data_IF_281890342309
#
_entry.id   IF_281890342309
#
_cell.length_a   1.000
_cell.length_b   1.000
_cell.length_c   1.000
_cell.angle_alpha   90.00
_cell.angle_beta   90.00
_cell.angle_gamma   90.00
#
_symmetry.space_group_name_H-M   'P 1'
#
loop_
_entity.id
_entity.type
_entity.pdbx_description
1 polymer ?
#
# COMPACT_ATOMS: atom_id res chain seq x y z
N UNK A 1 -22.05 4.29 -0.61
CA UNK A 1 -20.95 4.83 -0.70
C UNK A 1 -21.56 5.35 -1.88
N UNK A 2 -21.67 5.42 -2.97
CA UNK A 2 -22.47 6.12 -4.73
C UNK A 2 -21.27 6.68 -5.33
N UNK A 3 -19.93 5.99 -4.83
CA UNK A 3 -19.14 5.89 -5.46
C UNK A 3 -18.51 5.56 -6.86
N UNK A 4 -19.48 4.30 -7.06
CA UNK A 4 -19.36 3.45 -8.68
C UNK A 4 -20.92 3.59 -8.91
N UNK A 5 -21.23 3.10 -10.02
CA UNK A 5 -22.47 2.66 -10.29
C UNK A 5 -22.69 1.24 -10.62
N UNK A 6 -24.10 1.30 -10.60
CA UNK A 6 -24.65 -0.07 -10.12
C UNK A 6 -24.07 -1.23 -10.63
N UNK A 7 -24.03 -1.45 -12.17
CA UNK A 7 -23.49 -2.26 -12.83
C UNK A 7 -21.45 -2.34 -12.23
N UNK A 8 -21.09 -1.85 -11.51
CA UNK A 8 -20.24 -1.96 -11.01
C UNK A 8 -20.00 -3.29 -10.05
N UNK A 9 -20.96 -3.27 -9.34
CA UNK A 9 -21.16 -4.75 -8.88
C UNK A 9 -21.40 -6.14 -9.51
N UNK A 10 -20.00 -6.96 -9.68
CA UNK A 10 -20.15 -8.08 -9.77
C UNK A 10 -19.31 -8.03 -11.60
N UNK A 11 -18.70 -6.47 -11.82
CA UNK A 11 -17.61 -6.31 -12.89
C UNK A 11 -16.20 -6.90 -12.55
N UNK A 12 -15.03 -6.68 -13.52
CA UNK A 12 -13.85 -7.31 -13.32
C UNK A 12 -13.03 -5.93 -13.19
N UNK A 13 -13.60 -4.19 -13.03
CA UNK A 13 -12.75 -3.34 -12.69
C UNK A 13 -12.16 -3.41 -11.90
N UNK A 14 -10.88 -2.68 -11.99
CA UNK A 14 -9.81 -2.73 -10.87
C UNK A 14 -10.34 -1.74 -9.64
N UNK A 15 -10.08 -1.51 -8.79
CA UNK A 15 -10.00 -0.62 -7.70
C UNK A 15 -8.76 -0.34 -7.04
N UNK A 16 -8.48 1.23 -6.95
CA UNK A 16 -7.28 1.43 -6.30
C UNK A 16 -7.49 1.97 -4.84
N UNK A 17 -6.37 2.67 -3.92
CA UNK A 17 -6.04 3.02 -3.03
C UNK A 17 -7.04 4.03 -2.23
N UNK A 18 -7.93 4.42 -3.17
CA UNK A 18 -9.18 5.48 -3.01
C UNK A 18 -10.34 4.50 -2.56
N UNK A 19 -10.43 3.97 -3.31
CA UNK A 19 -11.74 3.25 -3.04
C UNK A 19 -11.66 1.91 -1.76
N UNK A 20 -10.22 1.56 -1.83
CA UNK A 20 -9.93 1.16 -0.71
C UNK A 20 -10.30 1.62 0.29
N UNK A 21 -9.73 2.85 0.78
CA UNK A 21 -10.03 3.62 1.80
C UNK A 21 -11.47 3.74 2.41
N UNK A 22 -12.26 4.13 1.30
CA UNK A 22 -13.70 4.28 1.44
C UNK A 22 -14.23 2.85 2.15
N UNK A 23 -13.97 1.71 1.23
CA UNK A 23 -14.69 0.36 1.74
C UNK A 23 -13.99 0.20 3.25
N UNK A 24 -12.65 0.93 3.81
CA UNK A 24 -12.18 0.67 5.50
C UNK A 24 -12.62 1.64 6.39
N UNK A 25 -13.32 2.90 5.73
CA UNK A 25 -13.96 3.54 6.72
C UNK A 25 -15.77 3.34 6.65
N UNK A 26 -16.30 3.20 5.31
CA UNK A 26 -17.46 2.32 5.61
C UNK A 26 -17.72 1.19 6.06
N UNK A 27 -17.02 0.41 5.49
CA UNK A 27 -17.16 -0.77 6.62
C UNK A 27 -16.80 -1.46 8.16
N UNK A 28 -15.45 -0.76 8.45
CA UNK A 28 -14.53 -1.12 9.41
C UNK A 28 -15.27 0.41 10.18
N UNK A 29 -15.42 1.48 10.52
CA UNK A 29 -15.23 2.53 10.96
C UNK A 29 -13.65 2.95 10.90
N UNK A 30 -12.94 2.63 10.00
CA UNK A 30 -11.40 2.84 10.47
C UNK A 30 -11.04 4.11 9.43
N UNK A 31 -10.62 5.84 10.30
CA UNK A 31 -9.95 6.32 9.82
C UNK A 31 -8.81 6.45 8.64
N UNK A 32 -8.51 6.16 7.40
CA UNK A 32 -6.90 5.97 6.81
C UNK A 32 -6.50 7.28 6.28
N UNK A 33 -5.20 7.37 6.49
CA UNK A 33 -4.64 8.52 5.64
C UNK A 33 -4.13 7.62 3.96
N UNK A 34 -4.31 8.34 3.08
CA UNK A 34 -3.91 8.37 1.59
C UNK A 34 -2.72 9.59 1.44
N UNK A 35 -1.41 9.12 1.27
CA UNK A 35 -0.10 9.65 0.59
C UNK A 35 0.10 9.50 -0.29
N UNK A 36 -0.52 10.66 -1.36
CA UNK A 36 0.61 11.15 -2.67
C UNK A 36 1.87 10.96 -2.76
N UNK A 37 2.28 10.32 -3.47
CA UNK A 37 3.57 10.39 -3.93
C UNK A 37 3.73 10.47 -5.39
N UNK A 38 3.82 12.00 -5.82
CA UNK A 38 4.49 12.13 -7.45
C UNK A 38 5.91 11.89 -7.78
N UNK A 39 5.90 10.58 -8.61
CA UNK A 39 7.25 10.45 -8.98
C UNK A 39 7.71 9.61 -8.56
N UNK A 40 8.35 8.39 -8.72
CA UNK A 40 9.10 7.18 -7.68
C UNK A 40 9.96 8.04 -6.98
N UNK A 41 10.61 8.79 -7.60
CA UNK A 41 11.46 9.18 -6.30
C UNK A 41 10.92 10.14 -5.17
N UNK A 42 9.80 10.54 -5.15
CA UNK A 42 8.65 10.78 -3.58
C UNK A 42 8.87 9.45 -2.35
N UNK A 43 8.80 8.21 -2.97
CA UNK A 43 9.06 7.41 -1.69
C UNK A 43 9.79 7.78 -0.98
N UNK A 44 10.98 8.16 -1.17
CA UNK A 44 11.65 8.64 -0.30
C UNK A 44 11.92 9.69 0.58
N UNK A 45 10.56 10.58 0.27
CA UNK A 45 10.10 11.46 1.21
C UNK A 45 9.36 10.81 1.64
N UNK A 46 8.46 9.60 2.01
CA UNK A 46 6.94 9.18 2.83
C UNK A 46 7.96 8.24 3.65
N UNK A 47 9.19 7.96 3.48
CA UNK A 47 10.14 6.71 4.54
C UNK A 47 9.79 7.40 5.64
N UNK A 48 10.06 8.64 6.26
CA UNK A 48 9.81 8.78 7.78
C UNK A 48 8.34 8.92 7.98
N UNK A 49 7.21 8.97 7.31
CA UNK A 49 5.88 9.06 7.53
C UNK A 49 5.26 7.70 7.94
N UNK A 50 6.27 6.64 6.92
CA UNK A 50 6.58 4.95 7.61
C UNK A 50 6.75 4.39 8.33
N UNK A 51 8.30 4.80 8.83
CA UNK A 51 8.34 4.52 10.01
C UNK A 51 7.46 5.35 11.09
N UNK A 52 7.08 6.40 11.48
CA UNK A 52 6.03 6.62 12.75
C UNK A 52 4.67 5.86 12.49
N UNK A 53 4.25 5.27 10.91
CA UNK A 53 3.20 4.93 10.92
C UNK A 53 3.45 3.17 11.53
N UNK A 54 5.05 2.29 11.32
CA UNK A 54 4.83 1.34 11.90
C UNK A 54 4.96 1.30 13.24
N UNK A 55 6.21 2.32 13.57
CA UNK A 55 6.67 2.59 15.12
C UNK A 55 4.97 2.69 15.81
N UNK A 56 4.01 3.48 15.35
CA UNK A 56 3.11 3.56 15.95
C UNK A 56 2.32 2.37 16.34
N UNK A 57 2.55 1.52 15.75
CA UNK A 57 1.43 0.28 15.84
C UNK A 57 0.58 -0.17 14.48
N UNK A 58 0.79 0.88 13.73
CA UNK A 58 0.01 1.00 12.41
C UNK A 58 -0.10 -0.65 11.69
N UNK A 59 -0.70 -0.83 11.05
CA UNK A 59 -1.15 -1.87 10.10
C UNK A 59 -0.27 -2.25 8.76
N UNK A 60 -0.58 -3.46 7.78
CA UNK A 60 0.27 -2.99 6.33
C UNK A 60 -0.59 -1.95 5.68
N UNK A 61 0.12 -1.32 4.65
CA UNK A 61 -0.39 -0.24 4.24
C UNK A 61 -0.40 -0.46 2.57
N UNK A 62 -1.64 -0.57 1.52
CA UNK A 62 -1.52 -0.41 0.43
C UNK A 62 -0.94 0.25 -0.25
N UNK A 63 -0.03 0.03 -1.19
CA UNK A 63 0.67 0.95 -2.52
C UNK A 63 0.23 0.60 -3.47
N UNK A 64 -0.44 1.94 -4.23
CA UNK A 64 -1.08 1.72 -5.36
C UNK A 64 -0.20 2.45 -6.31
N UNK A 65 0.11 1.43 -7.48
CA UNK A 65 0.68 2.39 -8.65
C UNK A 65 -0.11 2.60 -9.86
N UNK A 66 0.32 3.53 -10.85
CA UNK A 66 -0.42 3.56 -11.94
C UNK A 66 0.25 3.11 -13.41
N UNK A 67 1.13 3.05 -13.42
CA UNK A 67 2.02 2.56 -14.31
C UNK A 67 2.65 1.52 -14.18
N UNK A 68 2.56 0.71 -13.12
CA UNK A 68 3.19 -0.50 -13.03
C UNK A 68 1.49 -1.49 -12.90
N UNK A 69 0.45 -1.25 -12.89
CA UNK A 69 -0.57 -2.02 -12.85
C UNK A 69 -0.67 -3.21 -11.58
N UNK A 70 0.03 -2.69 -10.33
CA UNK A 70 0.44 -3.50 -9.62
C UNK A 70 0.46 -2.73 -8.43
N UNK A 71 -1.06 -3.20 -7.53
CA UNK A 71 -0.99 -3.11 -5.85
C UNK A 71 -0.39 -4.17 -5.47
N UNK A 72 0.14 -3.47 -4.24
CA UNK A 72 1.52 -4.28 -3.34
C UNK A 72 0.82 -3.51 -1.97
N UNK A 73 1.31 -4.48 -0.76
CA UNK A 73 1.36 -4.60 0.32
C UNK A 73 2.78 -4.52 0.98
N UNK A 74 3.04 -3.21 2.11
CA UNK A 74 4.27 -2.61 2.62
C UNK A 74 3.60 -3.24 4.25
N UNK A 75 4.45 -4.08 4.56
CA UNK A 75 4.44 -4.62 6.01
C UNK A 75 6.01 -3.99 7.12
N UNK A 76 6.65 -3.27 6.02
CA UNK A 76 7.81 -2.72 6.87
C UNK A 76 9.11 -1.78 6.26
N UNK A 77 9.17 -0.94 6.74
CA UNK A 77 10.05 -0.52 6.09
C UNK A 77 11.94 -0.37 7.18
N UNK A 78 13.46 -0.36 6.50
CA UNK A 78 14.38 -0.12 6.89
C UNK A 78 15.05 0.32 6.80
N UNK A 79 16.37 0.83 7.00
CA UNK A 79 17.46 2.06 6.34
C UNK A 79 18.70 1.31 6.88
N UNK A 80 19.47 0.90 6.18
CA UNK A 80 21.12 0.29 6.06
C UNK A 80 21.82 1.62 4.93
N UNK A 81 23.06 1.22 5.71
CA UNK A 81 24.36 2.66 4.79
C UNK A 81 23.96 2.94 3.59
N UNK A 82 23.52 1.87 2.72
CA UNK A 82 23.50 1.93 1.11
C UNK A 82 21.79 2.51 0.55
N UNK A 83 20.41 2.69 1.77
CA UNK A 83 19.58 3.02 1.36
C UNK A 83 18.18 2.45 2.09
N UNK A 84 17.21 2.89 1.87
CA UNK A 84 15.92 2.61 2.39
C UNK A 84 15.43 1.56 1.44
N UNK A 85 14.32 0.60 2.17
CA UNK A 85 13.96 -0.66 1.70
C UNK A 85 13.08 -1.04 2.11
N UNK A 86 12.08 -1.45 1.55
CA UNK A 86 10.78 -1.80 1.54
C UNK A 86 10.32 -3.10 2.11
N UNK A 87 9.71 -3.44 2.93
CA UNK A 87 9.06 -5.13 3.10
C UNK A 87 8.03 -5.34 2.34
N UNK A 88 7.76 -5.53 1.28
CA UNK A 88 6.70 -5.79 0.16
C UNK A 88 6.24 -7.36 0.11
N UNK A 89 4.85 -7.47 0.10
CA UNK A 89 3.78 -8.24 0.21
C UNK A 89 3.32 -8.08 -1.20
N UNK A 90 3.20 -9.52 -2.49
CA UNK A 90 3.24 -9.09 -3.46
C UNK A 90 1.40 -9.93 -3.88
N UNK A 91 0.21 -9.27 -3.93
CA UNK A 91 -0.65 -9.72 -3.69
C UNK A 91 -1.46 -10.48 -5.46
N UNK A 92 -0.36 -10.71 -6.65
CA UNK A 92 -0.95 -11.56 -7.42
C UNK A 92 -0.35 -13.12 -7.33
N UNK A 93 -0.41 -13.73 -6.14
CA UNK A 93 -0.14 -14.91 -6.06
C UNK A 93 -1.29 -15.98 -6.19
N UNK A 94 -0.91 -16.42 -7.52
CA UNK A 94 -1.73 -17.62 -7.84
C UNK A 94 -1.56 -19.09 -7.60
N UNK A 95 -2.80 -19.64 -7.25
CA UNK A 95 -2.77 -20.85 -6.42
C UNK A 95 -1.63 -22.37 -7.30
N UNK A 96 -2.02 -21.99 -8.70
CA UNK A 96 -0.89 -22.70 -9.21
C UNK A 96 0.95 -22.69 -9.09
N UNK A 97 1.38 -22.22 -7.83
CA UNK A 97 2.44 -22.46 -7.39
C UNK A 97 2.39 -23.23 -6.27
N UNK A 98 1.84 -24.09 -6.11
CA UNK A 98 1.86 -25.38 -4.84
C UNK A 98 1.59 -24.41 -4.02
N UNK A 99 1.24 -25.05 -2.96
CA UNK A 99 0.79 -24.61 -1.30
C UNK A 99 2.44 -24.28 -0.62
N UNK A 100 3.02 -23.08 -1.08
CA UNK A 100 3.79 -22.60 -0.83
C UNK A 100 3.97 -21.97 0.83
N UNK A 101 4.59 -22.81 2.00
CA UNK A 101 4.83 -22.55 3.08
C UNK A 101 5.60 -21.08 2.66
N UNK A 102 5.95 -20.44 3.92
CA UNK A 102 6.72 -19.30 4.65
C UNK A 102 7.58 -18.97 3.87
N UNK A 103 8.44 -20.00 3.55
CA UNK A 103 9.64 -20.32 3.19
C UNK A 103 9.94 -19.92 1.28
N UNK A 104 8.78 -20.96 0.99
CA UNK A 104 8.82 -21.11 -0.08
C UNK A 104 7.67 -19.69 -0.70
N UNK A 105 7.51 -19.19 -0.56
CA UNK A 105 6.96 -17.64 -0.53
C UNK A 105 8.00 -16.74 -0.94
N UNK A 106 9.00 -16.38 0.55
CA UNK A 106 10.23 -15.95 0.58
C UNK A 106 11.21 -16.44 -0.51
N UNK A 107 11.44 -17.84 -0.97
CA UNK A 107 12.32 -18.07 -2.15
C UNK A 107 11.60 -17.68 -3.31
N UNK A 108 10.65 -17.67 -3.77
CA UNK A 108 9.75 -17.18 -4.81
C UNK A 108 9.51 -15.59 -5.02
N UNK A 109 9.94 -14.77 -3.78
CA UNK A 109 9.50 -13.45 -3.96
C UNK A 109 8.54 -12.89 -3.53
N UNK A 110 7.25 -13.63 -3.53
CA UNK A 110 6.13 -12.88 -3.32
C UNK A 110 6.48 -12.16 -1.71
N UNK A 111 7.24 -12.29 -0.65
CA UNK A 111 7.37 -11.36 -0.07
C UNK A 111 9.14 -10.83 0.59
N UNK A 112 9.22 -9.91 0.05
CA UNK A 112 10.54 -9.51 0.19
C UNK A 112 10.83 -8.06 0.28
N UNK A 113 12.43 -7.90 0.88
CA UNK A 113 12.68 -6.18 1.16
C UNK A 113 12.94 -5.64 -0.13
N UNK A 114 12.89 -4.74 -0.90
CA UNK A 114 13.09 -3.85 -1.94
C UNK A 114 13.28 -2.98 -1.64
N UNK A 115 14.92 -2.02 -2.17
CA UNK A 115 15.33 -0.74 -2.38
C UNK A 115 14.51 0.05 -2.76
N UNK A 116 14.64 1.28 -2.69
CA UNK A 116 13.47 2.36 -3.39
C UNK A 116 13.94 2.38 -4.74
N UNK A 117 15.20 2.11 -5.29
CA UNK A 117 15.15 2.21 -6.33
C UNK A 117 14.92 0.80 -7.32
N UNK A 118 14.12 0.30 -6.94
CA UNK A 118 13.33 -0.51 -7.53
C UNK A 118 12.27 -0.92 -7.99
N UNK A 119 11.29 0.45 -7.61
CA UNK A 119 10.42 1.28 -7.78
C UNK A 119 10.27 1.81 -9.11
N UNK A 120 9.09 1.86 -9.83
CA UNK A 120 9.35 2.63 -11.13
C UNK A 120 9.30 4.25 -10.79
N UNK A 121 10.29 4.63 -11.52
CA UNK A 121 10.45 6.54 -11.20
C UNK A 121 9.15 7.04 -11.42
N UNK A 122 8.25 6.71 -12.74
CA UNK A 122 8.03 7.32 -13.45
C UNK A 122 6.03 7.21 -12.67
N UNK A 123 5.89 5.95 -11.82
CA UNK A 123 4.81 5.89 -10.87
C UNK A 123 4.63 7.04 -10.26
N UNK A 124 3.37 7.11 -9.81
CA UNK A 124 2.83 8.00 -8.63
C UNK A 124 3.11 6.31 -7.71
N UNK A 125 2.26 6.93 -6.52
CA UNK A 125 2.37 5.94 -5.41
C UNK A 125 1.27 6.61 -4.33
N UNK A 126 -0.03 5.55 -4.54
CA UNK A 126 -0.86 6.06 -3.28
C UNK A 126 -0.75 5.02 -1.64
N UNK A 127 -0.36 5.46 -0.77
CA UNK A 127 -0.09 4.60 0.17
C UNK A 127 -1.47 4.54 1.62
N UNK A 128 -2.01 3.54 1.64
CA UNK A 128 -3.21 3.73 2.68
C UNK A 128 -2.85 2.94 3.85
N UNK A 129 -2.79 3.88 4.93
CA UNK A 129 -2.74 2.72 6.07
C UNK A 129 -3.65 3.04 7.34
N UNK A 130 -3.79 2.58 8.08
CA UNK A 130 -4.43 2.94 9.58
C UNK A 130 -4.27 4.35 10.10
N UNK A 131 -4.92 5.28 10.32
CA UNK A 131 -4.60 6.64 11.37
C UNK A 131 -4.73 6.12 12.66
N UNK A 132 -3.54 6.19 12.95
CA UNK A 132 -3.24 6.08 14.97
C UNK A 132 -3.31 6.99 16.12
N UNK A 133 -4.00 8.60 15.03
CA UNK A 133 -4.32 9.85 15.54
C UNK A 133 -5.83 9.67 16.40
N UNK A 134 -5.77 9.15 17.92
CA UNK A 134 -6.82 9.52 18.27
C UNK A 134 -8.33 10.54 17.36
N UNK A 135 -9.27 10.15 17.42
CA UNK A 135 -10.30 10.95 16.64
C UNK A 135 -9.99 12.72 17.15
N UNK A 136 -9.76 13.94 16.22
CA UNK A 136 -9.59 15.12 16.31
C UNK A 136 -9.38 14.82 15.17
N UNK A 137 -10.37 15.73 14.49
CA UNK A 137 -10.60 16.53 13.01
C UNK A 137 -9.35 16.77 11.72
N UNK A 138 -8.89 16.85 11.15
CA UNK A 138 -8.42 17.57 9.86
C UNK A 138 -8.72 16.43 8.82
N UNK A 139 -10.41 17.65 7.98
CA UNK A 139 -10.66 17.75 6.84
C UNK A 139 -9.24 17.58 5.83
N UNK A 140 -8.85 17.18 4.97
CA UNK A 140 -8.23 17.63 3.54
C UNK A 140 -8.79 16.99 2.47
N UNK A 141 -9.52 17.90 1.45
CA UNK A 141 -9.95 17.71 -0.53
C UNK A 141 -9.19 16.67 -0.87
N UNK A 142 -10.20 16.68 -1.83
CA UNK A 142 -9.64 15.51 -3.43
C UNK A 142 -8.78 15.90 -4.10
#
# INVERSE_FOLDING_TARGET
MGDKPTAFAGSRDWIGTVEAALCMDHFFGVPCKILHSPWGRGLGRQVGALYAHFQGGGGPVMLGGDADSSSKGLLGVCSVPAGHHLLVLDPHYYWGAGGLGREGMQAAGWVRWQGLASFDPASFYNLYGRSLTSARLQHWVL
#
